data_IF_596103203023
#
_entry.id   IF_596103203023
#
_cell.length_a   1.000
_cell.length_b   1.000
_cell.length_c   1.000
_cell.angle_alpha   90.00
_cell.angle_beta   90.00
_cell.angle_gamma   90.00
#
_symmetry.space_group_name_H-M   'P 1'
#
loop_
_entity.id
_entity.type
_entity.pdbx_description
1 polymer ?
#
# COMPACT_ATOMS: atom_id res chain seq x y z
N UNK A 1 -27.38 0.35 2.58
CA UNK A 1 -26.70 -0.53 1.54
C UNK A 1 -26.79 -0.81 0.27
N UNK A 2 -25.77 -0.76 -0.43
CA UNK A 2 -25.78 -0.71 -2.00
C UNK A 2 -26.74 -2.41 -1.96
N UNK A 3 -27.49 -2.38 -3.13
CA UNK A 3 -27.64 -4.17 -3.12
C UNK A 3 -26.85 -4.28 -4.07
N UNK A 4 -26.27 -5.47 -4.53
CA UNK A 4 -25.90 -6.50 -5.17
C UNK A 4 -26.95 -6.61 -6.31
N UNK A 5 -26.11 -6.24 -7.40
CA UNK A 5 -26.68 -6.32 -8.95
C UNK A 5 -25.54 -6.52 -10.39
N UNK A 6 -26.11 -7.48 -11.50
CA UNK A 6 -24.91 -7.50 -12.47
C UNK A 6 -24.19 -5.60 -12.40
N UNK A 7 -24.38 -5.27 -12.26
CA UNK A 7 -23.80 -3.73 -12.45
C UNK A 7 -23.14 -3.47 -11.32
N UNK A 8 -22.58 -4.07 -10.32
CA UNK A 8 -22.47 -3.74 -9.02
C UNK A 8 -20.80 -3.99 -9.19
N UNK A 9 -20.26 -3.16 -8.11
CA UNK A 9 -18.76 -3.36 -7.85
C UNK A 9 -18.21 -3.98 -6.57
N UNK A 10 -17.02 -4.93 -6.69
CA UNK A 10 -16.78 -5.52 -5.78
C UNK A 10 -15.13 -4.95 -4.99
N UNK A 11 -15.10 -4.87 -3.76
CA UNK A 11 -13.58 -4.52 -2.97
C UNK A 11 -13.28 -5.85 -2.55
N UNK A 12 -12.47 -6.90 -3.14
CA UNK A 12 -12.45 -8.15 -2.69
C UNK A 12 -10.68 -8.08 -2.04
N UNK A 13 -10.39 -9.14 -1.11
CA UNK A 13 -9.37 -9.18 -0.80
C UNK A 13 -8.74 -10.27 -1.10
N UNK A 14 -7.09 -10.77 -1.09
CA UNK A 14 -7.05 -12.33 -1.76
C UNK A 14 -7.10 -13.46 -0.81
N UNK A 15 -7.58 -12.83 0.57
CA UNK A 15 -8.30 -14.06 1.28
C UNK A 15 -9.51 -14.73 1.18
N UNK A 16 -10.29 -13.85 0.39
CA UNK A 16 -12.25 -14.07 -0.27
C UNK A 16 -11.59 -14.63 -1.35
N UNK A 17 -11.15 -15.05 -2.44
CA UNK A 17 -10.67 -15.55 -3.48
C UNK A 17 -9.95 -16.28 -3.73
N UNK A 18 -10.48 -17.44 -4.54
CA UNK A 18 -8.73 -18.67 -4.83
C UNK A 18 -8.63 -17.77 -6.29
N UNK A 19 -7.36 -16.86 -6.20
CA UNK A 19 -6.72 -16.22 -7.33
C UNK A 19 -5.45 -16.63 -6.88
N UNK A 20 -4.59 -16.22 -7.73
CA UNK A 20 -3.03 -15.90 -7.59
C UNK A 20 -3.19 -13.68 -7.36
N UNK A 21 -3.63 -13.38 -6.23
CA UNK A 21 -3.29 -11.93 -6.35
C UNK A 21 -2.99 -11.85 -4.54
N UNK A 22 -1.78 -10.90 -4.67
CA UNK A 22 -1.12 -10.50 -2.98
C UNK A 22 -1.80 -8.96 -2.40
N UNK A 23 -2.83 -8.85 -3.22
CA UNK A 23 -3.35 -7.30 -2.94
C UNK A 23 -5.07 -7.27 -2.92
N UNK A 24 -5.66 -6.50 -2.10
CA UNK A 24 -6.75 -6.23 -2.48
C UNK A 24 -7.07 -5.33 -3.68
N UNK A 25 -8.19 -5.36 -4.31
CA UNK A 25 -8.59 -5.13 -5.67
C UNK A 25 -10.19 -4.80 -5.72
N UNK A 26 -10.07 -4.27 -7.06
CA UNK A 26 -11.52 -3.82 -7.47
C UNK A 26 -12.36 -4.78 -8.38
N UNK A 27 -13.15 -5.91 -8.31
CA UNK A 27 -13.86 -5.89 -9.78
C UNK A 27 -15.42 -5.76 -9.96
N UNK A 28 -15.50 -6.43 -11.19
CA UNK A 28 -17.01 -6.44 -11.89
C UNK A 28 -17.76 -7.10 -11.74
N UNK A 29 -18.95 -7.18 -11.42
CA UNK A 29 -19.96 -8.41 -11.30
C UNK A 29 -19.70 -8.82 -12.97
N UNK A 30 -19.92 -10.10 -13.38
CA UNK A 30 -20.24 -10.25 -14.81
C UNK A 30 -21.67 -11.24 -14.31
N UNK A 31 -21.36 -12.26 -13.51
CA UNK A 31 -22.71 -12.85 -13.36
C UNK A 31 -22.93 -13.24 -11.76
N UNK A 32 -24.79 -12.97 -11.57
CA UNK A 32 -25.38 -13.03 -10.50
C UNK A 32 -26.13 -14.82 -10.79
N UNK A 33 -25.68 -15.75 -9.80
CA UNK A 33 -26.06 -16.81 -9.36
C UNK A 33 -27.17 -16.91 -7.82
N UNK A 34 -28.18 -17.62 -8.41
CA UNK A 34 -28.59 -17.59 -6.45
C UNK A 34 -27.77 -17.69 -5.43
N UNK A 35 -26.49 -18.84 -5.64
CA UNK A 35 -25.35 -18.99 -4.44
C UNK A 35 -24.24 -18.77 -5.06
N UNK A 36 -24.13 -18.55 -5.89
CA UNK A 36 -22.64 -17.72 -6.24
C UNK A 36 -22.74 -16.20 -7.36
N UNK A 37 -21.50 -15.71 -7.28
CA UNK A 37 -21.22 -14.28 -8.33
C UNK A 37 -19.93 -14.80 -9.17
N UNK A 38 -20.14 -14.36 -10.02
CA UNK A 38 -18.74 -14.72 -10.83
C UNK A 38 -18.64 -12.55 -11.10
N UNK A 39 -17.10 -12.79 -11.26
CA UNK A 39 -16.40 -11.20 -11.36
C UNK A 39 -15.22 -11.23 -12.25
N UNK A 40 -15.08 -10.15 -12.72
CA UNK A 40 -13.46 -9.64 -13.58
C UNK A 40 -13.06 -8.68 -12.60
N UNK A 41 -12.07 -8.74 -12.16
CA UNK A 41 -11.10 -7.74 -11.89
C UNK A 41 -10.34 -6.82 -12.84
N UNK A 42 -10.24 -5.40 -12.51
CA UNK A 42 -10.02 -4.60 -13.63
C UNK A 42 -8.62 -5.06 -14.19
N UNK A 43 -7.64 -5.99 -13.33
CA UNK A 43 -6.05 -6.36 -13.98
C UNK A 43 -6.73 -7.59 -14.58
N UNK A 44 -7.98 -7.73 -15.37
CA UNK A 44 -8.36 -8.74 -16.15
C UNK A 44 -8.63 -10.37 -15.51
N UNK A 45 -8.27 -10.56 -14.52
CA UNK A 45 -8.53 -11.96 -13.83
C UNK A 45 -10.30 -12.33 -13.51
N UNK A 46 -10.60 -13.54 -13.85
CA UNK A 46 -11.92 -14.05 -13.63
C UNK A 46 -11.97 -14.52 -11.73
N UNK A 47 -13.18 -14.43 -11.47
CA UNK A 47 -13.22 -15.44 -10.35
C UNK A 47 -14.68 -15.55 -9.89
N UNK A 48 -15.07 -16.08 -9.12
CA UNK A 48 -16.26 -16.91 -8.53
C UNK A 48 -16.02 -16.70 -6.52
N UNK A 49 -17.05 -16.21 -6.13
CA UNK A 49 -17.06 -16.08 -4.62
C UNK A 49 -18.75 -16.62 -4.45
N UNK A 50 -18.74 -17.04 -2.75
CA UNK A 50 -20.19 -16.75 -2.54
C UNK A 50 -21.53 -15.23 -2.64
N UNK A 51 -22.63 -15.48 -2.76
CA UNK A 51 -23.27 -14.47 -3.06
C UNK A 51 -23.35 -13.55 -1.44
N UNK A 52 -23.33 -14.08 -0.68
CA UNK A 52 -23.24 -13.74 0.81
C UNK A 52 -21.98 -12.89 1.18
N UNK A 53 -20.76 -13.22 0.61
CA UNK A 53 -19.57 -12.70 0.49
C UNK A 53 -19.52 -11.72 -0.29
N UNK A 54 -20.39 -11.66 -1.02
CA UNK A 54 -20.38 -10.82 -2.22
C UNK A 54 -21.42 -9.38 -1.65
N UNK A 55 -22.13 -9.89 -1.71
CA UNK A 55 -23.10 -8.73 -0.65
C UNK A 55 -22.41 -7.89 0.57
N UNK A 56 -21.70 -8.54 1.16
CA UNK A 56 -21.06 -7.70 2.01
C UNK A 56 -19.89 -6.94 1.36
N UNK A 57 -18.99 -6.74 0.46
CA UNK A 57 -18.49 -6.53 -0.23
C UNK A 57 -18.56 -5.52 -1.47
N UNK A 58 -19.91 -5.09 -1.56
CA UNK A 58 -20.17 -4.28 -2.65
C UNK A 58 -19.90 -2.89 -2.31
N UNK A 59 -19.24 -2.25 -3.51
CA UNK A 59 -18.92 -0.87 -3.63
C UNK A 59 -19.32 -0.05 -4.40
N UNK A 60 -19.66 1.37 -4.15
CA UNK A 60 -20.45 2.40 -5.67
C UNK A 60 -19.44 2.25 -6.49
N UNK A 61 -19.58 2.74 -8.03
CA UNK A 61 -19.33 2.97 -8.85
C UNK A 61 -18.18 4.40 -8.77
N UNK A 62 -18.41 4.96 -7.78
CA UNK A 62 -18.03 6.67 -7.18
C UNK A 62 -16.82 6.51 -6.98
N UNK A 63 -16.93 5.60 -6.13
CA UNK A 63 -16.15 4.90 -5.29
C UNK A 63 -14.52 4.38 -5.99
N UNK A 64 -14.81 3.22 -7.00
CA UNK A 64 -13.86 2.96 -8.05
C UNK A 64 -12.94 3.72 -8.69
N UNK A 65 -14.32 4.90 -9.50
CA UNK A 65 -13.60 5.50 -10.01
C UNK A 65 -12.73 7.03 -9.77
N UNK A 66 -13.47 7.04 -8.19
CA UNK A 66 -12.20 8.15 -7.97
C UNK A 66 -10.96 7.41 -7.01
N UNK A 67 -10.45 6.10 -7.02
CA UNK A 67 -9.45 5.50 -7.08
C UNK A 67 -8.60 4.88 -7.93
N UNK A 68 -9.25 5.38 -9.47
CA UNK A 68 -8.97 4.97 -10.75
C UNK A 68 -8.59 3.48 -10.39
N UNK A 69 -9.60 2.72 -10.46
CA UNK A 69 -9.71 1.29 -10.15
C UNK A 69 -8.69 0.53 -10.17
N UNK A 70 -7.76 1.49 -8.66
CA UNK A 70 -7.12 0.35 -8.17
C UNK A 70 -7.10 0.85 -6.55
N UNK A 71 -6.94 -0.64 -6.14
CA UNK A 71 -7.52 -0.52 -4.20
C UNK A 71 -6.15 0.27 -3.54
N UNK A 72 -6.81 1.60 -2.76
CA UNK A 72 -5.48 1.98 -1.87
C UNK A 72 -5.20 0.70 -0.69
N UNK A 73 -6.88 -0.26 -0.26
CA UNK A 73 -6.38 -1.07 0.88
C UNK A 73 -5.26 -1.57 0.84
N UNK A 74 -4.51 -1.63 2.19
CA UNK A 74 -3.39 -2.34 2.16
C UNK A 74 -2.20 -1.77 1.64
N UNK A 75 -2.32 -0.69 0.95
CA UNK A 75 -1.25 0.11 0.08
C UNK A 75 -0.63 0.53 1.06
N UNK A 76 0.68 0.54 1.17
CA UNK A 76 1.86 2.10 1.59
C UNK A 76 1.91 3.16 0.90
N UNK A 77 1.53 4.24 1.73
CA UNK A 77 1.42 5.28 0.97
C UNK A 77 2.38 6.49 2.37
N UNK A 78 2.71 7.83 1.30
CA UNK A 78 3.25 9.15 2.51
C UNK A 78 1.97 9.47 1.79
N UNK A 79 1.45 10.54 2.94
CA UNK A 79 -0.05 11.34 2.83
C UNK A 79 0.86 12.66 3.72
N UNK A 80 -0.16 14.11 3.38
CA UNK A 80 0.02 15.35 3.74
C UNK A 80 -0.85 15.38 4.59
N UNK A 81 -0.60 15.52 5.93
CA UNK A 81 -1.66 16.37 7.00
C UNK A 81 -1.04 17.54 7.99
N UNK A 82 -1.78 18.81 7.62
CA UNK A 82 -1.36 19.79 8.45
C UNK A 82 0.04 19.82 8.22
N UNK A 83 0.25 20.10 6.92
CA UNK A 83 1.85 20.66 7.10
C UNK A 83 2.96 19.79 6.96
N UNK A 84 2.86 18.70 7.70
CA UNK A 84 3.35 17.31 8.05
C UNK A 84 3.37 16.02 6.66
N UNK A 85 4.32 15.20 6.28
CA UNK A 85 4.50 14.46 5.97
C UNK A 85 4.46 13.13 6.44
N UNK A 86 3.47 12.02 6.33
CA UNK A 86 3.22 10.58 7.07
C UNK A 86 3.66 9.80 6.51
N UNK A 87 4.64 8.87 7.00
CA UNK A 87 4.52 7.42 6.49
C UNK A 87 3.78 6.23 6.43
N UNK A 88 2.73 5.34 6.44
CA UNK A 88 1.81 4.78 7.15
C UNK A 88 1.18 3.87 5.43
N UNK A 89 0.10 2.87 6.04
CA UNK A 89 -0.21 2.09 5.73
C UNK A 89 -2.32 2.75 5.72
N UNK A 90 -2.76 2.67 4.28
CA UNK A 90 -4.31 2.54 4.12
C UNK A 90 -5.09 1.21 5.11
N UNK A 91 -5.88 1.38 5.77
CA UNK A 91 -6.27 0.58 6.48
C UNK A 91 -7.92 0.29 6.45
N UNK A 92 -8.31 1.56 6.00
CA UNK A 92 -9.74 1.83 5.31
C UNK A 92 -10.04 2.34 4.08
N UNK A 93 -10.85 2.28 2.96
CA UNK A 93 -11.12 2.90 2.22
C UNK A 93 -12.68 3.28 2.45
N UNK A 94 -13.24 4.25 2.13
CA UNK A 94 -14.49 4.82 2.04
C UNK A 94 -14.57 5.57 0.74
N UNK A 95 -16.06 5.80 0.00
CA UNK A 95 -16.57 6.34 -0.83
C UNK A 95 -15.59 7.90 -1.05
N UNK A 96 -15.52 8.72 0.17
CA UNK A 96 -14.89 9.97 -0.42
C UNK A 96 -13.80 10.17 0.40
N UNK A 97 -13.22 9.19 1.33
CA UNK A 97 -11.60 9.82 2.03
C UNK A 97 -11.01 7.88 2.62
N UNK A 98 -9.85 8.37 2.78
CA UNK A 98 -8.81 6.78 2.80
C UNK A 98 -8.85 7.20 4.83
N UNK A 99 -8.29 5.56 5.63
CA UNK A 99 -7.75 5.79 6.86
C UNK A 99 -6.38 5.35 6.60
N UNK A 100 -5.23 6.42 7.06
CA UNK A 100 -3.54 5.67 7.05
C UNK A 100 -3.75 5.51 8.59
N UNK A 101 -3.41 4.33 8.59
CA UNK A 101 -2.65 4.02 10.17
C UNK A 101 -0.80 4.66 9.94
N UNK A 102 -0.36 5.66 10.85
CA UNK A 102 0.98 5.62 10.84
C UNK A 102 1.35 6.09 12.62
N UNK A 103 2.43 5.16 12.87
CA UNK A 103 2.43 5.10 14.10
C UNK A 103 1.46 5.06 14.91
N UNK A 104 0.70 4.34 14.98
CA UNK A 104 -0.08 4.03 15.40
C UNK A 104 -1.96 4.69 15.63
N UNK A 105 -1.89 6.15 15.25
CA UNK A 105 -2.62 6.66 15.09
C UNK A 105 -3.38 6.53 13.59
N UNK A 106 -4.92 6.95 13.37
CA UNK A 106 -5.59 7.04 12.36
C UNK A 106 -6.04 8.28 11.37
N UNK A 107 -5.15 8.72 10.62
CA UNK A 107 -5.47 9.54 9.53
C UNK A 107 -6.12 9.78 8.97
N UNK A 108 -7.54 10.70 8.43
CA UNK A 108 -8.48 10.37 7.77
C UNK A 108 -7.78 11.15 6.34
N UNK A 109 -8.03 11.05 5.53
CA UNK A 109 -7.07 11.93 4.36
C UNK A 109 -7.94 11.90 2.80
N UNK A 110 -7.82 12.55 1.97
CA UNK A 110 -8.24 12.38 0.44
C UNK A 110 -7.34 11.57 -0.32
N UNK A 111 -8.12 10.93 -1.07
CA UNK A 111 -7.41 10.10 -1.93
C UNK A 111 -6.55 10.87 -2.95
N UNK A 112 -6.18 12.39 -2.99
CA UNK A 112 -5.40 12.88 -3.66
C UNK A 112 -4.49 13.12 -3.19
N UNK A 113 -4.42 13.20 -1.86
CA UNK A 113 -3.44 13.89 -0.65
C UNK A 113 -2.44 12.64 -0.69
N UNK A 114 -2.74 11.58 -1.11
CA UNK A 114 -1.90 10.22 -0.99
C UNK A 114 -1.11 9.49 -2.29
N UNK A 115 0.30 9.55 -1.90
CA UNK A 115 1.34 8.82 -2.82
C UNK A 115 1.58 7.25 -2.38
N UNK A 116 1.58 6.99 -3.51
CA UNK A 116 1.83 5.24 -3.27
C UNK A 116 3.76 5.18 -3.02
N UNK A 117 4.08 4.46 -2.01
CA UNK A 117 5.38 4.54 -2.07
C UNK A 117 5.86 2.86 -1.43
N UNK A 118 6.86 2.38 -1.95
CA UNK A 118 7.81 1.45 -1.35
C UNK A 118 7.12 0.44 -0.20
N UNK A 119 6.66 -0.39 0.55
CA UNK A 119 6.67 -0.81 1.22
C UNK A 119 7.83 -0.61 2.33
N UNK A 120 9.20 -0.92 2.26
CA UNK A 120 10.25 -0.90 3.17
C UNK A 120 10.38 0.38 3.29
N UNK A 121 10.31 1.13 2.34
CA UNK A 121 10.36 2.91 2.67
C UNK A 121 9.33 3.34 3.83
N UNK A 122 7.71 3.15 3.68
CA UNK A 122 6.65 3.59 4.68
C UNK A 122 7.06 2.83 5.78
N UNK A 123 7.77 1.38 6.10
CA UNK A 123 7.84 0.80 7.29
C UNK A 123 9.15 1.89 7.86
N UNK A 124 10.29 2.25 6.77
CA UNK A 124 11.50 2.60 7.77
C UNK A 124 11.43 4.19 8.21
N UNK A 125 10.32 4.56 7.61
CA UNK A 125 9.62 6.13 7.66
C UNK A 125 8.70 6.17 8.62
N UNK A 126 7.78 5.32 8.62
CA UNK A 126 7.23 5.08 9.89
C UNK A 126 6.70 6.18 11.00
N UNK A 127 8.06 6.29 11.54
CA UNK A 127 8.26 7.07 12.82
C UNK A 127 8.88 9.12 12.10
N UNK A 128 9.41 9.27 11.51
CA UNK A 128 9.59 10.09 10.67
C UNK A 128 8.73 11.02 10.23
N UNK A 129 8.63 12.48 11.08
CA UNK A 129 8.02 13.71 10.23
C UNK A 129 8.25 14.75 9.21
N UNK A 130 8.25 14.50 8.23
CA UNK A 130 8.86 15.55 7.30
C UNK A 130 7.95 16.91 7.49
N UNK A 131 8.76 18.22 7.57
CA UNK A 131 7.67 19.44 7.54
C UNK A 131 8.05 20.19 6.38
N UNK A 132 6.83 20.63 5.78
CA UNK A 132 6.47 20.60 4.37
C UNK A 132 7.16 22.23 4.04
N UNK A 133 7.47 22.79 5.48
CA UNK A 133 8.11 24.50 5.28
C UNK A 133 10.14 23.84 4.84
N UNK A 134 10.25 22.75 5.53
CA UNK A 134 11.55 22.57 5.24
C UNK A 134 11.73 21.64 3.96
N UNK A 135 10.70 20.40 3.33
CA UNK A 135 11.10 19.60 2.80
C UNK A 135 10.14 19.80 1.94
N UNK A 136 10.55 20.15 0.33
CA UNK A 136 9.64 19.59 -0.74
C UNK A 136 9.20 18.04 -1.00
N UNK A 137 8.56 18.53 -1.52
CA UNK A 137 7.94 17.40 -2.32
C UNK A 137 9.10 16.34 -2.84
N UNK A 138 10.03 17.11 -3.51
CA UNK A 138 10.99 16.54 -4.54
C UNK A 138 12.15 15.90 -3.76
N UNK A 139 12.45 16.41 -2.77
CA UNK A 139 13.13 16.17 -1.56
C UNK A 139 13.02 15.37 -0.87
N UNK A 140 11.71 14.98 -0.36
CA UNK A 140 11.26 13.45 0.44
C UNK A 140 11.14 12.21 -0.16
N UNK A 141 10.89 12.53 -2.09
CA UNK A 141 10.90 11.62 -3.09
C UNK A 141 12.18 11.25 -3.11
N UNK A 142 13.44 12.04 -2.97
CA UNK A 142 14.69 11.44 -3.29
C UNK A 142 15.38 10.34 -1.99
N UNK A 143 14.66 11.32 -0.98
CA UNK A 143 14.65 10.39 0.41
C UNK A 143 14.43 9.33 0.03
N UNK A 144 13.17 9.01 -0.19
CA UNK A 144 12.30 7.94 -0.23
C UNK A 144 13.15 6.31 -1.61
N UNK A 145 13.59 7.45 -2.58
CA UNK A 145 14.19 6.49 -3.81
C UNK A 145 15.31 6.03 -3.31
N UNK A 146 16.64 6.95 -2.22
CA UNK A 146 18.04 7.07 -1.78
C UNK A 146 17.83 5.57 -0.98
N UNK A 147 16.70 5.56 -0.45
CA UNK A 147 16.83 4.75 1.00
C UNK A 147 16.17 3.22 0.16
N UNK A 148 15.28 3.03 -0.94
CA UNK A 148 15.29 2.34 -1.88
C UNK A 148 15.65 1.66 -2.47
N UNK A 149 16.74 2.43 -3.04
CA UNK A 149 18.22 1.83 -3.84
C UNK A 149 19.25 1.69 -2.92
N UNK A 150 19.37 1.72 -1.78
CA UNK A 150 20.27 1.50 -0.71
C UNK A 150 19.88 -0.22 -0.29
N UNK A 151 18.83 -0.25 -0.23
CA UNK A 151 17.76 -1.58 0.45
C UNK A 151 18.45 -2.70 -1.01
N UNK A 152 17.92 -2.31 -2.33
CA UNK A 152 17.89 -3.15 -3.24
C UNK A 152 19.39 -3.12 -4.33
N UNK A 153 20.34 -2.40 -3.34
CA UNK A 153 21.96 -2.23 -3.66
C UNK A 153 21.93 -1.98 -5.71
N UNK A 154 21.00 -0.86 -5.72
CA UNK A 154 20.91 -0.35 -7.09
C UNK A 154 21.88 1.03 -7.24
N UNK A 155 21.68 1.99 -8.53
CA UNK A 155 22.57 3.13 -8.45
C UNK A 155 23.87 3.03 -8.28
N UNK A 156 24.62 2.30 -8.23
CA UNK A 156 26.04 2.02 -7.70
C UNK A 156 26.21 1.94 -6.22
N UNK A 157 25.56 1.63 -5.53
CA UNK A 157 25.64 1.46 -4.12
C UNK A 157 25.13 0.03 -3.63
N UNK A 158 25.77 -0.86 -3.13
CA UNK A 158 25.78 -2.21 -2.17
C UNK A 158 24.17 -2.33 -1.70
N UNK A 159 23.57 -3.32 -1.78
CA UNK A 159 22.21 -3.47 -0.86
C UNK A 159 22.80 -3.96 0.71
N UNK A 160 21.80 -2.99 1.09
CA UNK A 160 22.14 -2.79 2.87
C UNK A 160 20.70 -3.26 3.40
N UNK A 161 20.95 -3.75 4.91
CA UNK A 161 19.58 -3.69 5.54
C UNK A 161 20.12 -2.81 7.11
N UNK A 162 21.69 -1.95 7.20
CA UNK A 162 21.95 -1.56 8.40
C UNK A 162 21.22 0.08 8.38
N UNK A 163 20.09 0.25 9.26
CA UNK A 163 19.89 1.45 9.16
C UNK A 163 20.93 2.60 9.54
N UNK A 164 21.64 2.53 10.23
CA UNK A 164 22.90 3.73 9.40
C UNK A 164 23.19 3.50 8.02
N UNK A 165 23.04 2.80 7.79
CA UNK A 165 23.95 3.00 5.95
C UNK A 165 22.67 3.45 5.32
N UNK A 166 21.68 3.06 5.80
CA UNK A 166 20.06 2.79 5.00
C UNK A 166 19.87 4.35 4.86
N UNK A 167 20.32 5.44 5.70
CA UNK A 167 20.07 6.69 6.14
C UNK A 167 21.17 8.04 6.34
N UNK A 168 22.36 7.14 6.14
CA UNK A 168 23.62 8.02 6.19
C UNK A 168 23.59 9.17 5.35
N UNK A 169 23.90 10.58 5.81
CA UNK A 169 23.66 11.72 4.91
C UNK A 169 22.13 12.14 3.93
N UNK A 170 20.69 11.54 4.73
CA UNK A 170 19.81 11.98 4.32
C UNK A 170 18.55 12.80 5.44
N UNK A 171 18.78 12.23 6.68
CA UNK A 171 18.26 12.39 8.32
C UNK A 171 19.02 12.45 8.76
N UNK A 172 19.10 13.19 10.13
CA UNK A 172 19.72 13.00 11.58
C UNK A 172 19.38 11.93 12.18
N UNK A 173 20.86 11.46 12.99
CA UNK A 173 20.92 10.24 13.62
C UNK A 173 20.19 10.05 14.35
N UNK A 174 19.70 11.59 15.63
CA UNK A 174 18.51 11.63 16.24
C UNK A 174 17.43 10.70 15.90
N UNK A 175 16.74 10.94 14.80
CA UNK A 175 15.50 10.08 13.85
C UNK A 175 15.80 9.20 13.03
N UNK A 176 16.88 8.53 13.39
CA UNK A 176 17.12 7.15 12.87
C UNK A 176 15.92 6.09 13.21
N UNK A 177 15.25 5.66 12.68
CA UNK A 177 13.92 4.51 12.96
C UNK A 177 14.87 3.69 14.49
N UNK A 178 14.19 3.52 15.36
CA UNK A 178 14.77 2.62 16.41
C UNK A 178 14.21 1.11 16.29
N UNK A 179 15.47 0.49 16.65
CA UNK A 179 14.40 -1.53 16.28
C UNK A 179 13.40 -1.20 17.24
N UNK A 180 12.35 -1.40 17.27
CA UNK A 180 11.33 -1.42 17.63
C UNK A 180 10.58 -2.61 16.47
N UNK A 181 9.69 -3.52 17.53
CA UNK A 181 8.94 -4.42 16.25
C UNK A 181 7.53 -3.62 15.81
N UNK A 182 7.89 -3.30 14.46
CA UNK A 182 7.19 -3.18 13.52
C UNK A 182 6.00 -3.89 13.42
N UNK A 183 4.85 -2.92 13.56
CA UNK A 183 3.62 -3.50 13.84
C UNK A 183 2.81 -4.66 13.12
N UNK A 184 2.01 -5.32 13.18
CA UNK A 184 1.87 -6.39 12.61
C UNK A 184 0.86 -6.66 11.66
N UNK A 185 1.14 -5.51 10.64
CA UNK A 185 -0.18 -4.76 9.84
C UNK A 185 0.56 -5.16 8.57
N UNK A 186 1.92 -4.48 8.42
CA UNK A 186 2.19 -4.10 6.92
C UNK A 186 2.70 -5.10 5.52
N UNK A 187 3.26 -6.08 6.28
CA UNK A 187 3.36 -7.25 5.70
C UNK A 187 3.09 -8.57 6.52
N UNK A 188 2.02 -9.48 5.78
CA UNK A 188 1.43 -10.54 6.77
C UNK A 188 2.85 -11.73 7.18
N UNK A 189 4.21 -11.32 6.51
CA UNK A 189 5.12 -12.26 6.05
C UNK A 189 5.86 -11.68 7.50
N UNK A 190 6.05 -10.75 7.73
CA UNK A 190 6.78 -9.88 8.14
C UNK A 190 6.49 -10.08 10.43
N UNK A 191 5.51 -10.62 9.69
CA UNK A 191 4.81 -10.85 11.91
C UNK A 191 5.66 -12.01 12.56
N UNK A 192 6.21 -12.38 12.22
CA UNK A 192 6.99 -13.89 13.05
C UNK A 192 8.57 -14.08 12.98
N UNK A 193 9.19 -12.97 12.58
CA UNK A 193 11.04 -13.31 12.61
C UNK A 193 11.21 -11.98 13.43
N UNK A 194 12.22 -12.30 14.67
CA UNK A 194 12.65 -11.70 15.54
C UNK A 194 14.14 -11.13 15.30
N UNK A 195 14.35 -11.26 13.37
CA UNK A 195 15.49 -10.56 12.85
C UNK A 195 15.19 -10.61 11.71
N UNK A 196 15.30 -9.19 11.17
CA UNK A 196 14.97 -8.74 9.91
C UNK A 196 15.59 -9.19 8.99
N UNK A 197 15.92 -10.42 8.66
CA UNK A 197 15.97 -10.65 7.42
C UNK A 197 15.83 -10.31 5.69
N UNK A 198 16.31 -9.47 5.06
CA UNK A 198 15.52 -9.43 3.94
C UNK A 198 15.91 -10.63 3.06
N UNK A 199 14.74 -11.53 3.04
CA UNK A 199 14.55 -12.02 2.35
C UNK A 199 14.58 -12.17 0.54
N UNK A 200 14.99 -13.34 0.17
CA UNK A 200 14.74 -12.68 -1.44
C UNK A 200 13.52 -12.82 -2.44
N UNK A 201 12.45 -13.22 -1.12
CA UNK A 201 11.30 -13.30 -1.39
C UNK A 201 10.39 -11.95 -1.29
N UNK A 202 10.85 -11.24 0.03
CA UNK A 202 10.23 -9.65 -0.06
C UNK A 202 11.45 -8.77 -0.91
N UNK A 203 12.14 -8.90 -1.29
CA UNK A 203 12.91 -8.17 -2.27
C UNK A 203 12.43 -8.63 -3.54
N UNK A 204 11.73 -9.78 -4.05
CA UNK A 204 11.26 -9.70 -4.94
C UNK A 204 9.95 -9.77 -5.30
N UNK A 205 9.11 -8.90 -4.12
CA UNK A 205 7.78 -8.70 -3.99
C UNK A 205 8.13 -7.61 -3.88
N UNK A 206 8.93 -6.47 -2.91
CA UNK A 206 8.98 -5.22 -3.65
C UNK A 206 9.52 -5.01 -5.16
N UNK A 207 10.07 -5.71 -5.61
CA UNK A 207 10.84 -5.76 -6.71
C UNK A 207 9.94 -5.76 -7.95
N UNK A 208 8.37 -6.65 -7.66
CA UNK A 208 7.31 -6.42 -8.15
C UNK A 208 6.59 -5.81 -8.25
N UNK A 209 6.06 -5.04 -6.84
CA UNK A 209 5.39 -4.03 -6.76
C UNK A 209 6.16 -2.46 -7.44
N UNK A 210 7.53 -2.44 -7.86
CA UNK A 210 8.03 -1.65 -8.11
C UNK A 210 8.30 -1.87 -9.89
N UNK A 211 7.75 -3.04 -10.34
CA UNK A 211 7.40 -3.18 -11.55
C UNK A 211 6.04 -2.74 -12.12
N UNK A 212 5.39 -2.45 -10.93
CA UNK A 212 3.67 -1.98 -11.52
C UNK A 212 3.81 -0.42 -10.99
N UNK A 213 4.88 0.02 -10.33
CA UNK A 213 5.49 1.71 -10.22
C UNK A 213 5.75 1.74 -11.43
N UNK A 214 6.90 1.55 -12.52
CA UNK A 214 7.25 1.48 -14.10
C UNK A 214 6.41 1.58 -14.89
N UNK A 215 5.37 0.89 -14.83
CA UNK A 215 4.13 0.55 -16.25
C UNK A 215 3.57 1.92 -16.10
N UNK A 216 3.97 2.94 -15.31
CA UNK A 216 2.98 4.03 -15.07
C UNK A 216 4.02 5.40 -15.06
N UNK A 217 4.81 5.06 -16.16
CA UNK A 217 5.68 6.08 -16.47
C UNK A 217 5.90 6.09 -17.96
N UNK A 218 4.83 5.69 -18.84
CA UNK A 218 5.11 6.16 -20.39
C UNK A 218 3.13 5.78 -20.26
#
# INVERSE_FOLDING_TARGET
MVRLTSRSYLHLTPELVDLDVDLPFYAKVLQLRPDKVTFRAFEGLEGCIDRSVAEEHVVRASEVNQAGQQSFLRRPVSVRVADQVHHGQVVAVSAERLTVQSEGQLLPVKATEVTLVAPVVALLLEHIQFNSSEWSADDIGEVEQTILDRVLGRSGTPSSNAISALFEGLVDEENYPRQRSYATGLIPELVNRPSFRFSTQLILHIMWMEGCRRSRST
#
